data_IF_277931023524
#
_entry.id   IF_277931023524
#
_cell.length_a   1.000
_cell.length_b   1.000
_cell.length_c   1.000
_cell.angle_alpha   90.00
_cell.angle_beta   90.00
_cell.angle_gamma   90.00
#
_symmetry.space_group_name_H-M   'P 1'
#
loop_
_entity.id
_entity.type
_entity.pdbx_description
1 polymer ?
#
# COMPACT_ATOMS: atom_id res chain seq x y z
N UNK A 1 -12.27 17.77 -9.95
CA UNK A 1 -12.38 16.67 -9.25
C UNK A 1 -11.10 16.17 -8.79
N UNK A 2 -10.66 15.50 -7.78
CA UNK A 2 -9.51 14.94 -7.65
C UNK A 2 -9.12 13.76 -8.47
N UNK A 3 -7.51 13.87 -8.78
CA UNK A 3 -7.51 12.33 -9.83
C UNK A 3 -7.47 10.98 -9.32
N UNK A 4 -7.19 11.12 -7.70
CA UNK A 4 -7.51 9.69 -6.70
C UNK A 4 -8.41 10.07 -6.01
N UNK A 5 -9.46 9.26 -6.06
CA UNK A 5 -10.61 9.17 -5.10
C UNK A 5 -10.66 7.54 -4.34
N UNK A 6 -11.48 8.05 -2.96
CA UNK A 6 -11.82 6.31 -2.22
C UNK A 6 -12.94 7.26 -2.13
N UNK A 7 -14.36 5.64 -2.66
CA UNK A 7 -15.19 5.58 -1.77
C UNK A 7 -15.37 3.82 -1.22
N UNK A 8 -16.64 3.90 -0.67
CA UNK A 8 -17.13 2.61 -0.31
C UNK A 8 -18.02 1.67 -1.16
N UNK A 9 -18.36 2.76 -2.59
CA UNK A 9 -19.75 2.45 -3.01
C UNK A 9 -19.15 1.85 -4.73
N UNK A 10 -19.86 1.13 -5.11
CA UNK A 10 -19.54 0.82 -6.42
C UNK A 10 -19.78 1.72 -7.04
N UNK A 11 -18.56 1.97 -8.43
CA UNK A 11 -18.28 3.21 -9.45
C UNK A 11 -18.72 2.35 -10.69
N UNK A 12 -18.82 1.01 -10.91
CA UNK A 12 -19.25 0.61 -12.22
C UNK A 12 -20.45 1.38 -13.33
N UNK A 13 -21.32 1.95 -12.71
CA UNK A 13 -22.02 3.11 -13.48
C UNK A 13 -21.99 4.30 -13.83
N UNK A 14 -20.52 5.13 -12.67
CA UNK A 14 -20.07 6.42 -12.53
C UNK A 14 -18.80 6.63 -13.33
N UNK A 15 -17.99 5.84 -14.03
CA UNK A 15 -17.01 5.38 -14.54
C UNK A 15 -16.72 6.52 -15.60
N UNK A 16 -17.35 6.96 -16.67
CA UNK A 16 -17.61 7.61 -17.78
C UNK A 16 -17.31 8.85 -17.19
N UNK A 17 -18.35 9.27 -16.60
CA UNK A 17 -18.17 10.71 -15.63
C UNK A 17 -17.12 11.05 -14.49
N UNK A 18 -16.89 9.83 -13.75
CA UNK A 18 -15.50 9.90 -13.14
C UNK A 18 -14.05 10.28 -14.12
N UNK A 19 -14.04 9.23 -15.24
CA UNK A 19 -13.14 9.81 -16.13
C UNK A 19 -13.24 10.79 -16.38
N UNK A 20 -14.05 11.69 -17.02
CA UNK A 20 -14.33 13.07 -17.83
C UNK A 20 -14.23 14.12 -16.75
N UNK A 21 -14.00 13.92 -15.12
CA UNK A 21 -14.15 14.58 -14.10
C UNK A 21 -12.85 14.47 -14.16
N UNK A 22 -11.78 14.02 -14.46
CA UNK A 22 -10.33 13.85 -14.52
C UNK A 22 -10.11 13.09 -13.39
N UNK A 23 -10.91 12.04 -13.01
CA UNK A 23 -10.23 10.92 -11.83
C UNK A 23 -9.59 9.77 -12.96
N UNK A 24 -8.22 9.58 -12.28
CA UNK A 24 -7.44 8.49 -12.62
C UNK A 24 -7.16 7.28 -12.36
N UNK A 25 -7.44 6.74 -10.59
CA UNK A 25 -7.68 6.15 -9.90
C UNK A 25 -8.58 6.01 -9.19
N UNK A 26 -9.22 5.29 -8.85
CA UNK A 26 -9.85 4.17 -7.38
C UNK A 26 -9.62 3.97 -6.40
N UNK A 27 -9.69 4.07 -5.50
CA UNK A 27 -9.20 3.36 -4.04
C UNK A 27 -10.16 2.60 -3.67
N UNK A 28 -10.35 1.32 -3.66
CA UNK A 28 -11.67 0.64 -3.21
C UNK A 28 -11.15 -0.72 -2.00
N UNK A 29 -11.96 -0.90 -1.56
CA UNK A 29 -12.02 -1.74 0.05
C UNK A 29 -11.75 -3.29 -0.71
N UNK A 30 -11.50 -3.80 0.48
CA UNK A 30 -11.26 -5.36 0.72
C UNK A 30 -12.19 -5.08 2.26
N UNK A 31 -12.22 -6.35 2.29
CA UNK A 31 -12.82 -6.79 4.20
C UNK A 31 -13.39 -8.19 3.88
N UNK A 32 -13.15 -8.77 5.09
CA UNK A 32 -14.19 -9.93 5.44
C UNK A 32 -15.29 -10.10 4.77
N UNK A 33 -16.70 -9.11 5.28
CA UNK A 33 -17.31 -9.12 4.32
C UNK A 33 -18.61 -7.78 4.41
N UNK A 34 -19.15 -7.30 3.72
CA UNK A 34 -19.90 -6.02 3.86
C UNK A 34 -21.07 -6.05 4.90
N UNK A 35 -21.39 -4.97 5.35
CA UNK A 35 -22.65 -4.79 6.23
C UNK A 35 -23.37 -4.34 5.56
N UNK A 36 -24.97 -4.51 6.02
CA UNK A 36 -25.96 -4.18 5.33
C UNK A 36 -26.15 -2.49 5.16
N UNK A 37 -25.49 -1.80 6.25
CA UNK A 37 -24.95 -0.43 5.31
C UNK A 37 -24.16 0.06 4.12
N UNK A 38 -23.33 -0.83 3.94
CA UNK A 38 -22.22 -1.07 2.97
C UNK A 38 -22.27 -2.13 2.40
N UNK A 39 -23.64 -2.58 1.40
CA UNK A 39 -23.50 -3.78 1.28
C UNK A 39 -22.50 -3.39 -0.52
N UNK A 40 -22.06 -2.94 -0.85
CA UNK A 40 -21.60 -2.68 -2.12
C UNK A 40 -19.55 -1.83 -1.62
N UNK A 41 -18.94 -2.24 -0.17
CA UNK A 41 -18.12 -1.64 0.27
C UNK A 41 -16.81 -2.94 -0.54
N UNK A 42 -16.79 -3.98 -0.95
CA UNK A 42 -15.41 -4.90 -1.17
C UNK A 42 -15.98 -5.05 -2.48
N UNK A 43 -14.39 -4.17 -3.38
CA UNK A 43 -14.58 -4.14 -4.65
C UNK A 43 -15.02 -5.87 -5.39
N UNK A 44 -15.37 -5.99 -6.24
CA UNK A 44 -15.85 -7.24 -7.13
C UNK A 44 -14.89 -7.47 -8.55
N UNK A 45 -14.68 -8.57 -8.75
CA UNK A 45 -13.89 -9.22 -10.04
C UNK A 45 -14.50 -8.39 -10.96
N UNK A 46 -15.66 -7.86 -11.37
CA UNK A 46 -16.27 -7.33 -12.39
C UNK A 46 -16.56 -6.05 -11.80
N UNK A 47 -16.20 -5.56 -10.85
CA UNK A 47 -15.93 -3.79 -10.89
C UNK A 47 -14.70 -3.44 -11.49
N UNK A 48 -13.79 -4.49 -10.76
CA UNK A 48 -12.47 -4.16 -10.82
C UNK A 48 -11.63 -4.12 -12.37
N UNK A 49 -12.40 -5.18 -13.26
CA UNK A 49 -12.48 -5.33 -14.47
C UNK A 49 -13.21 -3.89 -15.62
N UNK A 50 -14.11 -3.71 -14.64
CA UNK A 50 -15.14 -2.50 -15.68
C UNK A 50 -14.46 -0.94 -15.20
N UNK A 51 -13.32 -0.84 -14.26
CA UNK A 51 -12.25 0.18 -14.07
C UNK A 51 -11.05 0.26 -14.83
N UNK A 52 -10.91 -0.75 -15.14
CA UNK A 52 -9.50 -1.08 -15.71
C UNK A 52 -9.97 -0.98 -17.69
N UNK A 53 -11.12 -1.28 -17.87
CA UNK A 53 -11.93 -0.98 -19.40
C UNK A 53 -12.18 0.50 -19.58
N UNK A 54 -12.46 1.05 -18.40
CA UNK A 54 -12.33 2.38 -18.65
C UNK A 54 -11.29 3.11 -18.79
N UNK A 55 -10.38 2.46 -18.75
CA UNK A 55 -8.48 3.10 -18.43
C UNK A 55 -8.43 3.84 -17.04
N UNK A 56 -8.80 3.58 -16.20
CA UNK A 56 -8.64 4.18 -15.20
C UNK A 56 -8.02 2.93 -13.89
N UNK A 57 -6.90 3.28 -13.16
CA UNK A 57 -6.63 2.56 -12.21
C UNK A 57 -7.36 2.14 -11.13
N UNK A 58 -6.90 1.05 -10.03
CA UNK A 58 -7.16 0.65 -8.87
C UNK A 58 -6.15 0.85 -8.19
N UNK A 59 -6.65 1.01 -6.88
CA UNK A 59 -5.76 1.00 -5.71
C UNK A 59 -6.69 0.35 -4.46
N UNK A 60 -6.01 -0.25 -3.32
CA UNK A 60 -6.71 -0.86 -2.30
C UNK A 60 -6.63 -1.26 -1.08
N UNK A 61 -7.40 -1.23 -0.36
CA UNK A 61 -7.42 -0.61 0.85
C UNK A 61 -8.33 -1.96 1.91
N UNK A 62 -7.93 -2.56 2.68
CA UNK A 62 -8.08 -3.56 3.84
C UNK A 62 -8.92 -2.93 4.87
N UNK A 63 -10.09 -2.99 5.46
CA UNK A 63 -10.79 -1.93 6.16
C UNK A 63 -12.14 -2.97 6.44
N UNK A 64 -12.00 -3.92 7.60
CA UNK A 64 -12.88 -4.70 8.17
C UNK A 64 -13.74 -3.84 9.28
N UNK A 65 -12.84 -3.22 10.52
CA UNK A 65 -13.37 -2.62 11.12
C UNK A 65 -12.24 -1.27 11.86
N UNK A 66 -10.36 -1.51 11.08
CA UNK A 66 -9.70 -0.89 11.25
C UNK A 66 -9.68 -0.18 12.91
N UNK A 67 -10.26 -0.61 13.99
CA UNK A 67 -10.22 0.12 15.43
C UNK A 67 -10.98 1.22 15.66
N UNK A 68 -11.80 1.60 14.48
CA UNK A 68 -12.67 2.34 14.33
C UNK A 68 -13.60 2.57 15.52
N UNK A 69 -13.60 4.30 15.70
CA UNK A 69 -14.47 4.20 17.54
C UNK A 69 -13.32 3.70 18.68
N UNK A 70 -12.04 3.41 18.79
CA UNK A 70 -10.95 3.17 19.20
C UNK A 70 -10.89 1.42 19.85
N UNK A 71 -11.73 0.95 18.73
CA UNK A 71 -11.66 -0.96 18.95
C UNK A 71 -10.53 -1.26 18.80
N UNK A 72 -9.31 -1.27 19.45
CA UNK A 72 -8.37 -1.89 19.54
C UNK A 72 -7.96 -3.23 18.97
N UNK A 73 -9.21 -3.81 19.48
CA UNK A 73 -8.67 -5.43 19.36
C UNK A 73 -9.29 -5.95 17.81
N UNK A 74 -9.70 -5.23 16.76
CA UNK A 74 -9.43 -5.05 15.77
C UNK A 74 -7.96 -5.40 14.92
N UNK A 75 -7.62 -4.84 15.49
CA UNK A 75 -5.47 -4.29 15.47
C UNK A 75 -4.78 -5.44 16.08
N UNK A 76 -5.20 -6.16 16.47
CA UNK A 76 -4.43 -7.29 16.51
C UNK A 76 -3.65 -8.83 16.33
N UNK A 77 -2.45 -9.17 16.44
CA UNK A 77 -1.51 -9.77 15.58
C UNK A 77 -2.69 -11.01 14.66
N UNK A 78 -3.52 -11.58 16.08
CA UNK A 78 -4.16 -12.40 15.35
C UNK A 78 -5.46 -12.04 13.87
N UNK A 79 -5.64 -10.44 13.94
CA UNK A 79 -6.31 -10.08 13.27
C UNK A 79 -5.53 -9.34 12.00
N UNK A 80 -4.06 -9.32 12.47
CA UNK A 80 -3.14 -8.86 11.05
C UNK A 80 -2.60 -10.11 10.12
N UNK A 81 -2.51 -11.55 10.62
CA UNK A 81 -2.69 -12.80 10.22
C UNK A 81 -4.00 -12.99 9.20
N UNK A 82 -5.11 -12.76 9.87
CA UNK A 82 -6.41 -13.11 9.42
C UNK A 82 -6.84 -11.88 8.20
N UNK A 83 -6.39 -10.88 8.32
CA UNK A 83 -6.71 -9.59 7.43
C UNK A 83 -5.53 -9.76 5.84
N UNK A 84 -4.18 -9.85 6.12
CA UNK A 84 -3.61 -10.91 5.30
C UNK A 84 -3.71 -11.58 4.34
N UNK A 85 -4.56 -13.23 5.15
CA UNK A 85 -4.87 -13.91 4.34
C UNK A 85 -6.20 -13.34 3.26
N UNK A 86 -7.06 -12.56 3.58
CA UNK A 86 -8.34 -12.52 3.12
C UNK A 86 -7.91 -11.55 1.95
N UNK A 87 -6.66 -10.25 2.06
CA UNK A 87 -6.63 -9.61 1.44
C UNK A 87 -5.67 -10.11 0.40
N UNK A 88 -4.66 -11.53 0.18
CA UNK A 88 -4.11 -11.65 -0.52
C UNK A 88 -5.09 -13.28 -1.81
N UNK A 89 -6.17 -13.30 -1.11
CA UNK A 89 -7.04 -14.17 -1.91
C UNK A 89 -7.83 -13.40 -2.37
N UNK A 90 -8.11 -11.64 -1.68
CA UNK A 90 -8.95 -10.82 -2.80
C UNK A 90 -8.38 -10.21 -3.91
N UNK A 91 -6.73 -10.18 -3.52
CA UNK A 91 -6.10 -9.68 -4.51
C UNK A 91 -6.14 -10.13 -5.67
N UNK A 92 -5.96 -11.98 -5.62
CA UNK A 92 -6.05 -12.74 -6.55
C UNK A 92 -7.11 -12.51 -7.26
N UNK A 93 -8.53 -12.24 -6.47
CA UNK A 93 -9.53 -12.71 -7.04
C UNK A 93 -9.87 -11.45 -8.35
N UNK A 94 -9.32 -10.28 -7.76
CA UNK A 94 -9.64 -9.03 -8.96
C UNK A 94 -8.51 -9.05 -9.67
N UNK A 95 -7.31 -9.86 -9.94
CA UNK A 95 -6.40 -10.01 -10.72
C UNK A 95 -5.43 -8.13 -10.18
N UNK A 96 -5.15 -8.58 -8.96
CA UNK A 96 -3.96 -7.24 -8.41
C UNK A 96 -2.36 -7.92 -8.77
N UNK A 97 -1.94 -7.51 -9.34
CA UNK A 97 -0.54 -7.67 -9.84
C UNK A 97 0.45 -7.62 -8.82
N UNK A 98 1.37 -8.82 -8.25
CA UNK A 98 2.40 -8.82 -7.32
C UNK A 98 3.47 -6.94 -7.15
N UNK A 99 3.56 -6.91 -5.70
CA UNK A 99 4.90 -5.82 -6.10
C UNK A 99 3.48 -4.78 -5.86
N UNK A 100 2.41 -4.49 -6.01
CA UNK A 100 1.62 -3.08 -5.68
C UNK A 100 1.03 -3.29 -4.29
N UNK A 101 0.66 -2.02 -3.73
CA UNK A 101 0.75 -1.95 -2.26
C UNK A 101 -1.19 -2.37 -2.43
N UNK A 102 -1.19 -2.89 -1.14
CA UNK A 102 -2.44 -2.99 -0.01
C UNK A 102 -2.00 -2.37 1.25
N UNK A 103 -2.99 -1.36 1.25
CA UNK A 103 -3.17 -0.56 2.10
C UNK A 103 -4.02 -1.05 3.57
N UNK A 104 -3.84 -0.90 4.93
CA UNK A 104 -4.35 -1.27 5.75
C UNK A 104 -4.79 0.04 6.89
N UNK A 105 -6.10 0.03 7.04
CA UNK A 105 -6.86 1.14 7.48
C UNK A 105 -6.68 0.57 9.32
N UNK A 106 -6.12 1.99 9.63
CA UNK A 106 -5.95 2.10 11.23
C UNK A 106 -7.09 3.34 11.75
N UNK A 107 -8.51 3.61 11.61
CA UNK A 107 -9.29 4.24 11.33
C UNK A 107 -9.86 4.84 13.22
N UNK A 108 -8.83 5.45 13.70
CA UNK A 108 -8.89 6.09 15.15
C UNK A 108 -7.27 6.55 15.37
N UNK A 109 -7.87 8.05 16.02
CA UNK A 109 -6.32 8.22 16.68
C UNK A 109 -5.76 7.59 17.83
N UNK A 110 -4.59 6.42 17.93
CA UNK A 110 -4.45 5.90 18.69
C UNK A 110 -2.87 6.61 19.49
N UNK A 111 -3.08 7.02 20.49
CA UNK A 111 -1.91 7.60 21.48
C UNK A 111 -1.17 6.79 22.18
N UNK A 112 -1.81 6.09 22.66
CA UNK A 112 -1.28 5.16 24.18
C UNK A 112 -0.50 4.35 23.84
N UNK A 113 0.97 4.45 24.66
CA UNK A 113 1.86 3.32 23.77
C UNK A 113 1.43 1.68 23.62
N UNK A 114 1.03 1.42 24.87
CA UNK A 114 0.03 0.02 24.29
C UNK A 114 -0.59 -0.62 22.90
N UNK A 115 -1.52 0.50 22.71
CA UNK A 115 -2.05 0.16 21.43
C UNK A 115 -1.52 0.56 20.61
N UNK A 116 -0.29 1.28 20.21
CA UNK A 116 0.76 1.46 19.51
C UNK A 116 1.53 0.07 19.12
N UNK A 117 1.99 -0.39 20.07
CA UNK A 117 2.53 -1.35 19.73
C UNK A 117 1.66 -3.31 19.24
N UNK A 118 0.78 -2.85 19.78
CA UNK A 118 -0.52 -3.85 18.99
C UNK A 118 -0.73 -3.92 18.01
N UNK A 119 -0.74 -2.31 17.52
CA UNK A 119 -0.86 -2.06 15.74
C UNK A 119 0.66 -1.93 15.58
N UNK A 120 1.61 -1.97 16.11
CA UNK A 120 2.83 -2.46 15.39
C UNK A 120 2.82 -4.22 14.83
N UNK A 121 2.87 -4.80 15.75
CA UNK A 121 2.40 -6.46 15.84
C UNK A 121 1.57 -6.61 14.50
N UNK A 122 0.01 -6.35 14.58
CA UNK A 122 -0.56 -6.42 13.53
C UNK A 122 -0.12 -5.79 11.88
N UNK A 123 0.92 -5.26 11.88
CA UNK A 123 1.52 -4.54 10.62
C UNK A 123 2.95 -5.58 10.55
N UNK A 124 2.98 -6.01 11.86
CA UNK A 124 4.26 -6.91 11.81
C UNK A 124 3.93 -8.73 11.44
N UNK A 125 3.27 -8.98 11.80
CA UNK A 125 1.89 -10.40 10.79
C UNK A 125 1.28 -10.03 9.18
N UNK A 126 1.28 -8.80 9.03
CA UNK A 126 0.98 -8.45 7.77
C UNK A 126 1.83 -8.49 6.80
N UNK A 127 3.14 -8.04 7.31
CA UNK A 127 4.72 -7.96 6.79
C UNK A 127 4.81 -9.35 6.25
N UNK A 128 4.94 -10.14 7.37
CA UNK A 128 5.44 -11.77 7.62
C UNK A 128 4.39 -12.47 6.40
N UNK A 129 3.09 -12.21 6.57
CA UNK A 129 2.08 -13.09 5.96
C UNK A 129 2.27 -12.75 3.87
N UNK A 130 2.86 -11.76 4.05
CA UNK A 130 2.83 -10.87 2.74
C UNK A 130 4.11 -11.30 2.10
N UNK A 131 4.76 -11.92 3.06
CA UNK A 131 6.08 -12.47 2.20
C UNK A 131 6.84 -11.68 1.05
N UNK A 132 6.93 -10.41 0.61
CA UNK A 132 7.22 -9.87 -0.73
C UNK A 132 6.08 -9.74 -1.64
N UNK A 133 5.51 -10.53 -1.53
CA UNK A 133 4.11 -10.41 -2.48
C UNK A 133 3.43 -9.24 -2.81
N UNK A 134 2.91 -8.48 -2.04
CA UNK A 134 2.40 -7.39 -1.75
C UNK A 134 3.47 -6.17 -0.74
N UNK A 135 3.67 -5.25 -1.47
CA UNK A 135 4.18 -4.06 -0.34
C UNK A 135 2.97 -3.54 0.64
N UNK A 136 2.98 -3.08 1.30
CA UNK A 136 2.50 -2.95 2.38
C UNK A 136 2.11 -1.68 2.90
N UNK A 137 0.95 -0.73 2.80
CA UNK A 137 0.13 0.43 3.12
C UNK A 137 -0.05 0.83 4.13
N UNK A 138 0.23 1.67 5.22
CA UNK A 138 -0.47 1.92 6.36
C UNK A 138 -1.84 3.03 6.30
N UNK A 139 -2.95 3.12 6.49
CA UNK A 139 -4.53 4.57 6.31
C UNK A 139 -4.12 4.74 7.79
N UNK A 140 -3.86 6.04 8.14
CA UNK A 140 -4.28 6.51 9.34
C UNK A 140 -3.20 7.67 10.07
N UNK A 141 -3.59 7.82 11.05
CA UNK A 141 -2.67 9.36 11.84
C UNK A 141 -1.10 9.58 11.19
N UNK A 142 -0.42 10.23 11.67
CA UNK A 142 1.41 10.36 11.48
C UNK A 142 1.62 9.73 12.54
N UNK A 143 1.07 9.17 13.61
CA UNK A 143 1.76 8.92 14.87
C UNK A 143 2.01 7.47 13.93
N UNK A 144 0.92 6.88 13.56
CA UNK A 144 0.75 4.83 13.53
C UNK A 144 1.71 4.87 12.01
N UNK A 145 1.58 5.76 10.87
CA UNK A 145 2.01 5.80 9.96
C UNK A 145 3.89 5.64 9.98
N UNK A 146 4.47 6.40 10.62
CA UNK A 146 5.95 6.58 11.29
C UNK A 146 6.11 5.14 11.85
N UNK A 147 5.34 4.95 13.20
CA UNK A 147 5.83 4.03 13.55
C UNK A 147 5.94 2.49 12.96
N UNK A 148 5.00 2.38 12.02
CA UNK A 148 4.98 0.94 11.10
C UNK A 148 6.11 1.45 10.11
N UNK A 149 6.37 2.48 9.55
CA UNK A 149 7.26 2.69 8.43
C UNK A 149 8.60 2.13 8.99
N UNK A 150 8.89 3.18 10.11
CA UNK A 150 10.32 3.18 11.15
C UNK A 150 10.27 1.45 11.78
N UNK A 151 9.57 0.96 11.66
CA UNK A 151 9.70 -0.59 12.15
C UNK A 151 9.86 -1.24 10.62
N UNK A 152 9.50 -0.95 9.33
CA UNK A 152 9.98 -1.83 8.29
C UNK A 152 8.82 -2.71 8.04
N UNK A 153 7.62 -2.23 8.69
CA UNK A 153 6.39 -3.40 8.16
C UNK A 153 5.30 -2.40 7.07
N UNK A 154 5.43 -1.63 7.12
CA UNK A 154 4.74 -0.86 5.85
C UNK A 154 5.87 0.36 4.66
N UNK A 155 5.56 0.07 3.89
CA UNK A 155 6.73 1.17 3.05
C UNK A 155 5.59 2.79 2.68
N UNK A 156 4.21 2.57 2.49
CA UNK A 156 3.68 3.74 2.25
C UNK A 156 2.82 4.27 3.33
N UNK A 157 2.78 4.98 3.74
CA UNK A 157 1.79 5.83 4.47
C UNK A 157 0.57 6.63 4.11
N UNK A 158 -0.18 6.85 3.94
CA UNK A 158 -1.82 7.09 3.84
C UNK A 158 -2.17 7.95 4.28
N UNK A 159 -2.30 9.47 4.40
CA UNK A 159 -2.73 10.06 5.87
C UNK A 159 -4.37 10.20 5.48
N UNK A 160 -4.95 9.98 6.65
CA UNK A 160 -6.38 10.44 6.84
C UNK A 160 -6.48 12.14 6.71
N UNK A 161 -7.67 12.21 6.59
CA UNK A 161 -8.41 13.52 6.45
C UNK A 161 -8.61 14.58 7.86
N UNK A 162 -8.35 13.81 9.09
CA UNK A 162 -8.16 14.32 10.06
C UNK A 162 -6.54 14.56 10.43
N UNK A 163 -6.60 15.94 9.77
CA UNK A 163 -5.28 16.45 10.53
C UNK A 163 -4.91 17.52 11.68
N UNK A 164 -5.99 16.97 12.65
CA UNK A 164 -5.96 17.05 14.14
C UNK A 164 -5.12 15.67 15.01
N UNK A 165 -4.98 14.68 14.17
CA UNK A 165 -4.90 13.35 14.67
C UNK A 165 -3.05 13.25 14.53
N UNK A 166 -2.69 12.38 15.52
CA UNK A 166 -1.42 12.46 16.28
C UNK A 166 -0.24 12.96 15.27
N UNK A 167 0.56 13.23 15.02
CA UNK A 167 1.81 13.39 14.52
C UNK A 167 1.54 13.83 13.06
N UNK A 168 0.18 13.86 12.73
CA UNK A 168 -0.06 13.67 11.00
C UNK A 168 0.21 15.46 10.84
N UNK A 169 0.50 16.49 11.40
CA UNK A 169 0.93 17.69 10.87
C UNK A 169 2.63 17.63 10.77
N UNK A 170 3.15 17.08 11.64
CA UNK A 170 4.39 16.96 11.40
C UNK A 170 5.34 15.84 10.39
N UNK A 171 4.57 15.20 10.22
CA UNK A 171 4.68 13.83 8.92
C UNK A 171 4.35 14.56 7.52
N UNK A 172 3.45 15.65 7.33
CA UNK A 172 3.07 16.04 6.53
C UNK A 172 4.27 17.83 5.94
N UNK A 173 4.94 18.00 6.97
CA UNK A 173 6.23 18.57 6.61
C UNK A 173 7.24 18.13 5.88
N UNK A 174 7.22 16.34 5.29
CA UNK A 174 7.95 15.52 5.44
C UNK A 174 7.80 14.76 3.90
N UNK A 175 8.48 14.48 3.08
CA UNK A 175 8.32 13.78 2.10
C UNK A 175 8.22 12.17 2.14
N UNK A 176 7.90 11.54 3.50
CA UNK A 176 7.58 10.10 3.68
C UNK A 176 6.17 9.83 3.90
N UNK A 177 5.65 10.22 3.35
CA UNK A 177 3.53 9.59 2.72
C UNK A 177 3.24 10.18 1.67
N UNK A 178 2.45 8.96 1.31
CA UNK A 178 2.23 8.63 -0.56
C UNK A 178 0.63 9.19 -0.57
N UNK A 179 0.20 9.27 0.66
CA UNK A 179 -1.60 9.80 0.39
C UNK A 179 -1.88 10.47 1.21
N UNK A 180 -2.68 11.66 0.99
CA UNK A 180 -3.45 12.27 2.18
C UNK A 180 -5.22 13.10 1.32
N UNK A 181 -5.71 11.61 2.30
CA UNK A 181 -6.76 12.17 2.17
C UNK A 181 -7.76 13.44 2.42
N UNK A 182 -8.73 14.06 2.12
CA UNK A 182 -9.36 15.12 2.33
C UNK A 182 -10.58 15.21 2.39
N UNK A 183 -11.10 16.34 2.89
CA UNK A 183 -12.36 16.42 3.56
C UNK A 183 -13.50 18.28 3.14
N UNK A 184 -14.36 18.31 2.60
CA UNK A 184 -15.30 17.34 2.86
C UNK A 184 -15.25 16.10 1.49
N UNK A 185 -16.06 14.81 1.59
CA UNK A 185 -16.36 14.18 0.69
C UNK A 185 -17.22 15.26 -0.28
N UNK A 186 -17.43 14.45 -1.71
CA UNK A 186 -17.78 14.95 -2.78
C UNK A 186 -18.91 13.48 -3.06
N UNK A 187 -20.42 14.64 -2.85
CA UNK A 187 -21.45 13.78 -3.27
C UNK A 187 -21.22 12.86 -4.31
N UNK A 188 -21.25 13.79 -5.49
CA UNK A 188 -21.70 13.44 -7.29
C UNK A 188 -20.15 13.20 -7.76
N UNK A 189 -20.19 12.27 -8.53
CA UNK A 189 -21.46 11.09 -9.57
C UNK A 189 -21.35 10.55 -8.46
N UNK A 190 -20.19 9.74 -7.70
CA UNK A 190 -20.86 8.58 -6.57
C UNK A 190 -20.20 9.45 -5.09
N UNK A 191 -20.48 8.99 -4.09
CA UNK A 191 -19.92 9.30 -2.75
C UNK A 191 -18.74 8.72 -2.97
N UNK A 192 -17.59 10.35 -2.52
CA UNK A 192 -16.51 9.79 -2.42
C UNK A 192 -15.47 10.39 -1.69
N UNK A 193 -14.45 10.45 -0.73
CA UNK A 193 -13.37 11.38 -0.83
C UNK A 193 -12.26 11.50 -1.90
N UNK A 194 -11.94 12.44 -1.70
CA UNK A 194 -10.68 12.89 -2.29
C UNK A 194 -9.38 13.29 -1.79
N UNK A 195 -8.02 12.53 -2.88
CA UNK A 195 -6.97 12.24 -2.57
C UNK A 195 -5.84 13.13 -3.22
N UNK A 196 -4.83 13.08 -2.14
CA UNK A 196 -3.87 14.25 -2.79
C UNK A 196 -2.52 13.42 -2.69
N UNK A 197 -1.93 12.90 -3.87
CA UNK A 197 -0.43 12.44 -4.20
C UNK A 197 0.09 13.08 -3.85
N UNK A 198 1.41 12.62 -2.82
CA UNK A 198 3.01 13.05 -2.65
C UNK A 198 3.54 13.41 -3.51
N UNK A 199 4.32 14.62 -4.54
CA UNK A 199 5.07 14.30 -5.96
C UNK A 199 6.28 13.53 -5.29
N UNK A 200 6.79 12.97 -3.82
CA UNK A 200 7.93 12.34 -3.63
C UNK A 200 7.55 10.91 -3.64
N UNK A 201 6.12 10.58 -4.14
CA UNK A 201 5.85 9.14 -4.19
C UNK A 201 4.43 8.77 -5.37
N UNK A 202 5.16 8.99 -6.76
CA UNK A 202 4.50 8.89 -7.44
C UNK A 202 3.98 7.77 -7.59
N UNK A 203 4.63 6.54 -7.45
CA UNK A 203 3.86 5.38 -7.32
C UNK A 203 3.23 5.30 -5.96
N UNK A 204 2.05 5.01 -5.40
CA UNK A 204 1.32 5.07 -4.50
C UNK A 204 0.50 3.89 -4.09
N UNK A 205 1.32 2.52 -5.15
CA UNK A 205 0.47 1.46 -5.24
C UNK A 205 -0.49 1.23 -6.43
N UNK A 206 -0.99 2.59 -7.07
CA UNK A 206 -2.13 2.03 -8.32
C UNK A 206 -1.39 0.93 -9.05
N UNK A 207 -2.41 0.16 -9.37
CA UNK A 207 -2.50 -0.67 -10.56
C UNK A 207 -3.61 -0.71 -11.47
N UNK A 208 -3.51 -1.54 -12.71
CA UNK A 208 -4.46 -1.70 -13.78
C UNK A 208 -5.13 -3.63 -13.44
N UNK A 209 -6.20 -4.18 -13.46
CA UNK A 209 -6.19 -5.36 -13.16
C UNK A 209 -5.77 -6.13 -13.79
N UNK A 210 -5.13 -7.61 -13.55
CA UNK A 210 -4.81 -8.36 -14.94
C UNK A 210 -3.77 -8.17 -15.78
N UNK A 211 -3.01 -6.63 -15.42
CA UNK A 211 -1.65 -6.34 -15.98
C UNK A 211 -0.55 -7.25 -15.48
N UNK A 212 0.39 -7.58 -15.93
CA UNK A 212 1.34 -8.10 -15.01
C UNK A 212 2.43 -7.23 -14.16
N UNK A 213 2.69 -7.50 -13.03
CA UNK A 213 3.34 -6.31 -11.94
C UNK A 213 3.01 -5.00 -12.42
N UNK A 214 2.80 -4.62 -11.06
CA UNK A 214 2.98 -2.71 -11.79
C UNK A 214 4.19 -2.63 -12.02
N UNK A 215 5.34 -3.34 -11.66
CA UNK A 215 7.24 -3.21 -11.89
C UNK A 215 7.06 -3.11 -13.88
N UNK A 216 6.46 -3.78 -14.55
CA UNK A 216 5.73 -4.05 -15.96
C UNK A 216 5.59 -2.41 -16.45
N UNK A 217 5.12 -1.96 -15.49
CA UNK A 217 3.97 -0.20 -16.15
C UNK A 217 5.17 0.31 -15.94
N UNK A 218 6.00 0.75 -15.21
CA UNK A 218 7.18 1.55 -15.01
C UNK A 218 8.44 1.80 -16.12
N UNK A 219 7.82 0.54 -17.03
CA UNK A 219 8.92 0.99 -18.30
C UNK A 219 10.45 0.38 -17.82
N UNK A 220 10.45 -0.08 -16.82
CA UNK A 220 12.06 -0.63 -15.99
C UNK A 220 12.05 -2.18 -16.79
N UNK A 221 12.03 -2.47 -17.86
CA UNK A 221 13.32 -4.09 -17.87
C UNK A 221 13.62 -4.63 -16.86
N UNK A 222 13.63 -5.14 -15.89
CA UNK A 222 14.14 -5.61 -14.41
C UNK A 222 15.55 -5.99 -15.02
N UNK A 223 16.22 -5.15 -14.54
CA UNK A 223 17.96 -5.33 -15.24
C UNK A 223 18.25 -6.62 -14.08
N UNK A 224 19.16 -7.23 -14.67
CA UNK A 224 19.96 -8.49 -13.70
C UNK A 224 21.15 -7.57 -13.49
N UNK A 225 21.17 -7.79 -11.87
CA UNK A 225 22.57 -6.81 -11.41
C UNK A 225 22.99 -8.09 -10.53
N UNK A 226 24.11 -7.92 -10.32
CA UNK A 226 25.49 -8.91 -9.61
C UNK A 226 26.06 -8.13 -8.45
N UNK A 227 25.74 -8.85 -7.45
CA UNK A 227 26.32 -8.38 -6.05
C UNK A 227 28.03 -8.04 -6.04
N UNK A 228 28.43 -6.50 -6.17
CA UNK A 228 30.05 -6.74 -6.04
C UNK A 228 30.67 -6.19 -4.90
N UNK A 229 29.75 -6.44 -4.39
CA UNK A 229 30.18 -6.32 -2.51
C UNK A 229 30.94 -7.26 -1.94
N UNK A 230 31.68 -7.59 -1.39
CA UNK A 230 32.86 -8.58 -1.41
C UNK A 230 32.59 -9.28 0.11
N UNK A 231 31.97 -8.49 1.08
CA UNK A 231 31.13 -8.82 1.75
C UNK A 231 30.16 -9.55 2.22
N UNK A 232 29.39 -9.36 0.79
CA UNK A 232 27.69 -9.67 0.53
C UNK A 232 27.16 -8.07 0.79
N UNK A 233 26.36 -8.23 0.07
CA UNK A 233 25.21 -7.39 0.38
C UNK A 233 23.68 -7.22 1.27
N UNK A 234 23.17 -6.28 1.83
CA UNK A 234 22.27 -6.73 2.82
C UNK A 234 21.00 -6.40 1.92
N UNK A 235 20.16 -7.25 1.99
CA UNK A 235 18.39 -6.95 1.70
C UNK A 235 18.01 -6.92 3.00
N UNK A 236 16.90 -5.47 2.44
CA UNK A 236 16.69 -4.70 3.48
C UNK A 236 15.33 -4.77 3.43
N UNK A 237 13.92 -4.18 4.30
CA UNK A 237 12.90 -3.96 4.06
C UNK A 237 12.44 -2.79 3.38
N UNK A 238 13.35 -1.52 3.12
CA UNK A 238 13.55 -0.54 2.95
C UNK A 238 14.36 0.05 2.23
N UNK A 239 13.71 1.31 1.70
CA UNK A 239 14.87 1.95 0.80
C UNK A 239 15.62 2.67 2.19
N UNK A 240 16.84 2.24 2.94
CA UNK A 240 17.72 3.13 4.14
C UNK A 240 18.30 2.04 4.78
N UNK A 241 19.31 2.59 5.32
CA UNK A 241 20.05 1.93 6.01
C UNK A 241 19.39 1.68 7.51
N UNK A 242 18.64 2.23 7.88
CA UNK A 242 17.65 2.25 9.21
C UNK A 242 16.69 1.25 9.11
N UNK A 243 16.43 0.71 7.79
CA UNK A 243 15.60 -0.60 7.29
C UNK A 243 16.08 -1.66 8.04
N UNK A 244 15.43 -2.91 8.69
CA UNK A 244 15.85 -4.03 8.99
C UNK A 244 16.39 -4.70 8.04
N UNK A 245 17.44 -5.18 8.20
CA UNK A 245 17.96 -6.53 7.98
C UNK A 245 17.60 -7.39 7.44
N UNK A 246 16.64 -8.41 6.63
CA UNK A 246 16.18 -9.59 6.29
C UNK A 246 17.23 -10.43 6.29
N UNK A 247 18.16 -10.30 5.23
CA UNK A 247 19.55 -11.66 5.05
C UNK A 247 20.24 -10.80 4.14
N UNK A 248 21.77 -11.50 4.79
CA UNK A 248 22.46 -10.97 3.15
C UNK A 248 22.92 -11.68 2.15
N UNK A 249 22.90 -11.08 0.76
CA UNK A 249 23.46 -12.07 -0.47
C UNK A 249 25.05 -12.03 -0.55
N UNK A 250 25.72 -13.23 -0.67
CA UNK A 250 26.68 -12.92 -0.51
C UNK A 250 27.17 -12.19 -2.27
N UNK A 251 29.02 -12.03 -2.26
CA UNK A 251 29.23 -11.47 -3.87
C UNK A 251 28.70 -12.67 -5.02
N UNK A 252 28.69 -12.04 -6.02
CA UNK A 252 28.23 -12.40 -7.56
C UNK A 252 26.97 -13.40 -7.47
N UNK A 253 25.86 -13.09 -6.44
CA UNK A 253 24.76 -13.37 -6.90
C UNK A 253 24.20 -12.58 -7.39
N UNK A 254 22.72 -13.16 -8.61
CA UNK A 254 22.39 -12.42 -9.38
C UNK A 254 20.91 -11.98 -8.60
N UNK A 255 20.28 -10.68 -8.96
CA UNK A 255 19.21 -10.30 -8.29
C UNK A 255 18.23 -9.29 -9.82
N UNK A 256 17.05 -9.51 -9.98
CA UNK A 256 16.43 -8.45 -11.04
C UNK A 256 16.36 -7.55 -10.00
N UNK A 257 17.20 -6.66 -10.19
CA UNK A 257 16.42 -5.03 -10.39
C UNK A 257 15.30 -4.61 -11.04
N UNK A 258 14.03 -4.21 -10.09
CA UNK A 258 13.10 -3.52 -10.30
C UNK A 258 12.41 -2.50 -10.08
N UNK A 259 13.01 -1.76 -9.68
CA UNK A 259 13.11 -0.20 -8.74
C UNK A 259 14.20 0.42 -8.40
N UNK A 260 14.27 1.60 -9.20
CA UNK A 260 15.50 2.21 -8.09
C UNK A 260 15.23 3.85 -7.30
N UNK A 261 14.94 3.85 -5.83
CA UNK A 261 14.66 4.88 -5.21
C UNK A 261 15.61 5.45 -4.69
N UNK A 262 15.93 6.50 -5.34
CA UNK A 262 17.66 7.08 -4.51
C UNK A 262 18.78 6.20 -5.00
N UNK A 263 19.27 5.81 -4.12
CA UNK A 263 20.53 4.77 -3.79
C UNK A 263 20.17 3.75 -3.69
N UNK A 264 18.69 3.07 -3.58
CA UNK A 264 18.38 1.81 -3.14
C UNK A 264 17.59 1.41 -4.18
N UNK A 265 17.93 -0.07 -4.95
CA UNK A 265 16.94 -0.39 -5.83
C UNK A 265 16.29 -1.83 -5.14
N UNK A 266 15.30 -1.64 -5.30
CA UNK A 266 13.96 -2.88 -5.02
C UNK A 266 14.83 -4.08 -5.87
N UNK A 267 14.38 -5.15 -5.34
CA UNK A 267 15.13 -5.98 -6.25
C UNK A 267 14.14 -7.52 -5.69
N UNK A 268 14.46 -8.13 -6.73
CA UNK A 268 13.96 -9.89 -6.75
C UNK A 268 15.00 -10.50 -6.38
N UNK A 269 15.49 -11.44 -5.87
CA UNK A 269 16.56 -12.34 -5.74
C UNK A 269 16.07 -13.73 -5.71
N UNK A 270 15.45 -13.86 -6.34
CA UNK A 270 14.89 -15.03 -7.05
C UNK A 270 14.32 -15.37 -8.83
N UNK A 271 13.62 -14.38 -8.94
CA UNK A 271 13.31 -14.37 -10.37
C UNK A 271 11.60 -14.31 -10.73
N UNK A 272 11.15 -14.61 -9.45
CA UNK A 272 9.74 -14.94 -9.63
C UNK A 272 8.39 -13.68 -9.67
N UNK A 273 9.69 -12.45 -10.21
CA UNK A 273 8.67 -11.42 -10.36
C UNK A 273 8.74 -10.29 -9.21
N UNK A 274 8.79 -11.04 -8.43
CA UNK A 274 7.99 -10.26 -7.25
C UNK A 274 9.49 -9.52 -6.07
N UNK A 275 8.85 -8.53 -5.76
CA UNK A 275 9.93 -8.16 -4.98
C UNK A 275 10.72 -8.49 -3.49
N UNK A 276 11.57 -8.89 -3.55
CA UNK A 276 11.88 -9.05 -2.02
C UNK A 276 12.59 -8.35 -0.90
N UNK A 277 12.85 -6.83 -1.25
CA UNK A 277 13.26 -6.16 -0.12
C UNK A 277 14.33 -4.89 -1.31
N UNK A 278 14.72 -4.06 -0.66
CA UNK A 278 15.52 -3.42 -0.79
C UNK A 278 17.54 -3.60 -0.83
N UNK A 279 17.80 -3.42 -1.62
CA UNK A 279 19.74 -2.96 -1.61
C UNK A 279 20.23 -2.07 -1.74
N UNK A 280 21.19 -1.71 -1.66
CA UNK A 280 21.92 -0.56 -1.75
C UNK A 280 22.23 -0.40 -3.50
N UNK A 281 22.18 0.14 -4.25
CA UNK A 281 22.25 0.18 -5.95
C UNK A 281 24.24 0.88 -5.91
N UNK A 282 24.74 1.10 -5.37
CA UNK A 282 26.06 1.44 -5.35
C UNK A 282 26.96 0.11 -4.94
N UNK A 283 26.72 -1.10 -4.87
CA UNK A 283 27.26 -2.48 -4.76
C UNK A 283 26.11 -3.17 -5.83
N UNK A 284 25.26 -3.46 -6.85
CA UNK A 284 24.90 -4.07 -7.35
C UNK A 284 25.43 -3.88 -8.93
#
# INVERSE_FOLDING_TARGET
MFQVIDTPWRVTKHLAELKSGNVQTVIRYFNHSNSTKLPEKRVSPAEAQAIAAAGLSLCTVFQQGGGSGGKISDLDVASGHSDAARALQLAAEIGQPGGAVIYFAVDHDYVDPGHIATIRSYFSAIHHDFAGQFRVGVYGSGLVGRTVQDAGYASHIWLAAASGWSGTKDLLKTEKWALLQKWPPVAAPVSHDGNVVSAAWPDFGQFVPGQDSVLANLGATPALMEVIASGGLNLRRGPGESFPVERSLPYGSLVHGLHTEDKWVLVDTNGDGSADGYMYGGFL
#
